data_IF_025940544741
#
_entry.id   IF_025940544741
#
_cell.length_a   1.000
_cell.length_b   1.000
_cell.length_c   1.000
_cell.angle_alpha   90.00
_cell.angle_beta   90.00
_cell.angle_gamma   90.00
#
_symmetry.space_group_name_H-M   'P 1'
#
loop_
_entity.id
_entity.type
_entity.pdbx_description
1 polymer ?
#
# COMPACT_ATOMS: atom_id res chain seq x y z
N UNK A 1 2.36 -2.91 30.80
CA UNK A 1 1.27 -4.04 31.84
C UNK A 1 -0.01 -3.52 30.80
N UNK A 2 -0.58 -3.78 29.75
CA UNK A 2 -1.66 -3.27 29.15
C UNK A 2 -2.77 -3.91 29.49
N UNK A 3 -4.09 -3.44 29.96
CA UNK A 3 -5.29 -3.92 30.84
C UNK A 3 -5.91 -4.72 29.80
N UNK A 4 -5.90 -5.84 30.36
CA UNK A 4 -7.10 -6.76 29.72
C UNK A 4 -8.21 -6.75 29.78
N UNK A 5 -9.46 -6.14 29.18
CA UNK A 5 -10.47 -5.95 28.97
C UNK A 5 -11.49 -5.01 28.17
N UNK A 6 -12.56 -4.20 27.62
CA UNK A 6 -13.00 -3.98 26.97
C UNK A 6 -12.43 -2.54 26.57
N UNK A 7 -11.57 -1.86 27.46
CA UNK A 7 -10.58 -0.76 27.14
C UNK A 7 -9.17 -1.52 26.37
N UNK A 8 -9.08 -2.49 26.35
CA UNK A 8 -7.65 -3.24 25.59
C UNK A 8 -7.27 -2.43 24.39
N UNK A 9 -6.45 -1.83 23.54
CA UNK A 9 -5.95 -1.43 22.48
C UNK A 9 -6.47 -2.49 21.11
N UNK A 10 -6.58 -3.77 21.79
CA UNK A 10 -6.64 -4.73 20.58
C UNK A 10 -5.43 -5.22 19.66
N UNK A 11 -4.49 -4.55 19.75
CA UNK A 11 -3.28 -4.69 18.64
C UNK A 11 -2.74 -5.66 18.90
N UNK A 12 -2.08 -6.53 18.11
CA UNK A 12 -1.43 -7.36 17.37
C UNK A 12 -0.15 -6.77 16.75
N UNK A 13 0.81 -7.59 17.16
CA UNK A 13 2.32 -7.44 16.86
C UNK A 13 2.62 -8.37 16.47
N UNK A 14 4.11 -7.81 16.01
CA UNK A 14 5.50 -9.03 15.24
C UNK A 14 4.37 -9.57 14.64
N UNK A 15 3.98 -8.94 13.11
CA UNK A 15 2.95 -9.69 11.82
C UNK A 15 4.25 -10.09 10.73
N UNK A 16 3.97 -11.12 9.72
CA UNK A 16 4.85 -11.24 8.81
C UNK A 16 3.32 -11.47 8.01
N UNK A 17 2.98 -10.73 6.91
CA UNK A 17 2.55 -11.05 5.55
C UNK A 17 3.35 -11.72 4.56
N UNK A 18 2.63 -13.20 4.04
CA UNK A 18 3.43 -13.41 2.81
C UNK A 18 2.29 -13.69 1.61
N UNK A 19 2.15 -13.46 0.72
CA UNK A 19 1.68 -13.77 -0.65
C UNK A 19 1.71 -14.38 -1.46
N UNK A 20 1.09 -15.54 -1.64
CA UNK A 20 1.26 -16.90 -2.98
C UNK A 20 0.21 -16.39 -3.82
N UNK A 21 0.61 -16.94 -5.26
CA UNK A 21 -0.57 -16.45 -6.51
C UNK A 21 0.26 -17.51 -7.19
N UNK A 22 -0.88 -17.54 -8.12
CA UNK A 22 -0.49 -18.08 -9.42
C UNK A 22 0.47 -17.72 -10.33
N UNK A 23 1.04 -18.82 -10.80
CA UNK A 23 2.29 -18.50 -11.86
C UNK A 23 2.30 -17.04 -13.05
N UNK A 24 1.19 -17.08 -13.35
CA UNK A 24 0.92 -15.80 -14.75
C UNK A 24 0.41 -14.50 -13.59
N UNK A 25 0.32 -14.82 -12.00
CA UNK A 25 0.36 -13.64 -11.45
C UNK A 25 1.74 -13.19 -10.59
N UNK A 26 1.90 -11.70 -11.08
CA UNK A 26 3.26 -11.39 -10.32
C UNK A 26 2.98 -9.99 -9.66
N UNK A 27 2.95 -10.09 -8.18
CA UNK A 27 3.44 -9.19 -7.25
C UNK A 27 4.07 -7.95 -7.41
N UNK A 28 3.70 -6.81 -8.14
CA UNK A 28 4.47 -5.75 -7.99
C UNK A 28 4.86 -4.97 -6.13
N UNK A 29 4.02 -5.17 -5.58
CA UNK A 29 3.97 -4.36 -4.27
C UNK A 29 3.00 -4.16 -3.36
N UNK A 30 3.16 -3.52 -2.46
CA UNK A 30 2.21 -3.20 -1.30
C UNK A 30 2.13 -1.78 -0.83
N UNK A 31 1.11 -0.67 -0.63
CA UNK A 31 0.85 0.29 0.08
C UNK A 31 0.14 0.03 1.48
N UNK A 32 0.65 0.44 2.52
CA UNK A 32 0.47 0.67 3.71
C UNK A 32 1.63 0.30 4.87
N UNK A 33 1.11 0.42 6.07
CA UNK A 33 2.36 0.44 7.44
C UNK A 33 3.37 -0.99 7.47
N UNK A 34 3.66 -1.22 6.38
CA UNK A 34 4.59 -2.69 6.30
C UNK A 34 5.96 -2.01 5.90
N UNK A 35 7.24 -3.03 6.14
CA UNK A 35 8.45 -2.85 5.67
C UNK A 35 8.74 -4.27 4.55
N UNK A 36 9.45 -4.18 3.36
CA UNK A 36 9.61 -5.53 2.37
C UNK A 36 10.42 -6.11 3.27
N UNK A 37 9.95 -7.73 3.40
CA UNK A 37 11.37 -8.65 3.63
C UNK A 37 12.41 -9.05 2.55
N UNK A 38 12.22 -7.98 1.56
CA UNK A 38 13.27 -8.64 0.52
C UNK A 38 12.96 -9.96 -0.17
N UNK A 39 11.94 -10.69 0.06
CA UNK A 39 12.19 -12.37 -0.48
C UNK A 39 11.94 -12.36 -1.84
N UNK A 40 13.10 -13.02 -2.30
CA UNK A 40 13.22 -12.90 -4.37
C UNK A 40 12.21 -14.21 -4.41
N UNK A 41 11.99 -14.22 -5.69
CA UNK A 41 10.92 -15.54 -6.30
C UNK A 41 10.07 -15.26 -7.68
N UNK A 42 10.01 -15.93 -8.32
CA UNK A 42 9.18 -16.39 -9.61
C UNK A 42 8.02 -15.48 -9.05
N UNK A 43 7.35 -15.06 -8.27
CA UNK A 43 6.55 -14.70 -8.02
C UNK A 43 6.77 -12.94 -7.74
N UNK A 44 7.87 -12.62 -7.53
CA UNK A 44 8.39 -11.28 -7.86
C UNK A 44 8.36 -10.33 -9.36
N UNK A 45 6.80 -9.17 -9.47
CA UNK A 45 7.38 -8.42 -10.57
C UNK A 45 8.21 -7.68 -10.76
N UNK A 46 9.07 -7.29 -12.31
CA UNK A 46 10.05 -6.13 -12.46
C UNK A 46 9.54 -4.86 -11.91
N UNK A 47 8.25 -4.52 -12.42
CA UNK A 47 7.50 -3.23 -12.47
C UNK A 47 7.20 -2.92 -10.99
N UNK A 48 7.67 -2.27 -9.60
CA UNK A 48 7.65 -1.93 -8.49
C UNK A 48 6.41 -0.87 -8.11
N UNK A 49 5.52 -1.24 -7.06
CA UNK A 49 4.72 0.06 -6.77
C UNK A 49 4.89 -0.07 -5.36
N UNK A 50 5.45 0.65 -4.44
CA UNK A 50 5.60 0.77 -2.89
C UNK A 50 6.32 -0.07 -2.24
N UNK A 51 5.90 -0.68 -1.22
CA UNK A 51 7.10 -1.52 -0.64
C UNK A 51 7.41 -2.67 -1.87
N UNK A 52 8.10 -2.40 -2.44
CA UNK A 52 7.69 -4.29 -3.75
C UNK A 52 9.05 -5.03 -3.37
N UNK A 53 9.92 -5.38 -4.64
CA UNK A 53 10.66 -6.56 -4.61
C UNK A 53 10.92 -7.44 -3.70
N UNK A 54 9.50 -8.22 -3.24
CA UNK A 54 9.39 -8.79 -2.66
C UNK A 54 8.09 -9.64 -2.60
N UNK A 55 7.80 -11.48 -2.11
CA UNK A 55 6.61 -11.48 -1.26
C UNK A 55 6.56 -11.67 0.10
N UNK A 56 7.35 -11.24 0.79
CA UNK A 56 6.99 -11.25 1.85
C UNK A 56 7.01 -9.13 2.76
N UNK A 57 6.26 -9.30 3.54
CA UNK A 57 6.37 -7.87 4.74
C UNK A 57 6.30 -8.11 5.82
N UNK A 58 7.30 -7.02 6.47
CA UNK A 58 7.25 -7.01 8.51
C UNK A 58 5.99 -6.14 8.42
N UNK A 59 4.91 -6.59 9.49
CA UNK A 59 3.82 -5.68 9.93
C UNK A 59 4.13 -5.44 11.66
N UNK A 60 5.11 -4.20 12.13
CA UNK A 60 5.12 -4.00 13.17
C UNK A 60 3.63 -3.94 14.00
N UNK A 61 2.52 -3.45 14.34
CA UNK A 61 1.35 -3.76 15.00
C UNK A 61 0.54 -3.27 13.74
N UNK A 62 -0.60 -4.50 14.26
CA UNK A 62 -1.99 -4.44 13.39
C UNK A 62 -3.14 -4.59 13.98
N UNK A 63 -4.10 -4.61 13.90
CA UNK A 63 -5.49 -4.17 14.31
C UNK A 63 -6.56 -4.34 13.26
N UNK A 64 -7.48 -4.74 13.58
CA UNK A 64 -9.03 -5.17 12.79
C UNK A 64 -8.92 -4.12 11.66
N UNK A 65 -8.46 -3.18 11.82
CA UNK A 65 -9.02 -2.16 10.92
C UNK A 65 -7.58 -1.52 10.02
N UNK A 66 -6.17 -2.26 10.55
CA UNK A 66 -5.23 -2.00 9.31
C UNK A 66 -5.49 -3.14 8.00
N UNK A 67 -5.23 -1.61 7.15
CA UNK A 67 -5.56 -2.29 5.85
C UNK A 67 -4.17 -2.14 4.64
N UNK A 68 -4.08 -3.10 3.72
CA UNK A 68 -2.98 -3.07 3.08
C UNK A 68 -3.52 -2.62 1.06
N UNK A 69 -2.85 -2.14 0.66
CA UNK A 69 -3.19 -2.25 -0.69
C UNK A 69 -2.18 -2.65 -1.87
N UNK A 70 -2.61 -4.18 -2.41
CA UNK A 70 -1.52 -5.17 -2.87
C UNK A 70 -1.81 -4.85 -4.17
N UNK A 71 -0.53 -4.29 -5.22
CA UNK A 71 -0.79 -4.32 -6.75
C UNK A 71 -0.23 -5.50 -7.36
N UNK A 72 -1.19 -6.22 -8.38
CA UNK A 72 -0.49 -7.42 -9.08
C UNK A 72 -0.44 -6.98 -10.57
N UNK A 73 0.16 -7.85 -11.50
CA UNK A 73 0.03 -7.99 -13.07
C UNK A 73 -0.08 -9.02 -13.12
N UNK A 74 -0.36 -9.45 -14.31
CA UNK A 74 -0.62 -10.16 -14.98
C UNK A 74 0.39 -10.62 -16.13
N UNK A 75 0.64 -11.74 -16.49
CA UNK A 75 1.82 -12.15 -16.74
C UNK A 75 1.33 -12.57 -18.89
N UNK A 76 1.21 -12.47 -19.32
CA UNK A 76 0.50 -12.38 -20.49
C UNK A 76 1.44 -13.38 -21.24
N UNK A 77 2.55 -13.41 -21.09
CA UNK A 77 3.65 -14.39 -21.90
C UNK A 77 2.93 -16.33 -21.24
N UNK A 78 2.65 -16.11 -19.68
CA UNK A 78 2.14 -17.33 -19.64
C UNK A 78 0.70 -17.82 -19.91
N UNK A 79 0.01 -16.91 -20.64
CA UNK A 79 -0.99 -17.40 -21.49
C UNK A 79 -1.29 -17.74 -22.35
N UNK A 80 -0.43 -17.53 -22.77
CA UNK A 80 -0.39 -17.93 -24.91
C UNK A 80 0.10 -19.44 -25.04
N UNK A 81 0.22 -20.38 -23.64
CA UNK A 81 0.39 -21.67 -24.11
C UNK A 81 -0.65 -22.90 -23.95
N UNK A 82 -1.36 -23.06 -25.41
CA UNK A 82 -2.80 -22.99 -25.56
C UNK A 82 -2.90 -25.06 -25.20
N UNK A 83 -1.93 -25.47 -24.27
CA UNK A 83 -2.05 -26.75 -24.10
C UNK A 83 -1.80 -26.98 -22.79
N UNK A 84 -2.30 -26.22 -21.92
CA UNK A 84 -1.90 -26.73 -20.36
C UNK A 84 -2.38 -25.86 -19.36
N UNK A 85 -3.44 -24.92 -19.28
CA UNK A 85 -4.02 -24.28 -18.54
C UNK A 85 -5.03 -25.33 -17.97
N UNK A 86 -4.67 -26.20 -17.11
CA UNK A 86 -5.16 -27.50 -16.31
C UNK A 86 -6.07 -26.60 -15.03
N UNK A 87 -6.20 -25.42 -14.84
CA UNK A 87 -6.86 -24.41 -14.02
C UNK A 87 -7.60 -23.68 -14.64
N UNK A 88 -9.00 -22.84 -14.77
CA UNK A 88 -9.81 -22.12 -15.29
C UNK A 88 -9.82 -21.02 -13.91
N UNK A 89 -9.21 -21.13 -13.00
CA UNK A 89 -9.21 -20.16 -11.92
C UNK A 89 -7.87 -19.92 -11.05
N UNK A 90 -7.19 -18.41 -11.05
CA UNK A 90 -6.30 -17.73 -10.61
C UNK A 90 -6.69 -18.43 -8.68
N UNK A 91 -5.68 -18.05 -7.90
CA UNK A 91 -5.73 -17.65 -6.56
C UNK A 91 -4.81 -16.76 -6.05
N UNK A 92 -5.57 -16.00 -5.07
CA UNK A 92 -4.58 -15.69 -4.35
C UNK A 92 -4.54 -15.85 -3.11
N UNK A 93 -3.44 -16.05 -2.21
CA UNK A 93 -3.43 -16.16 -0.89
C UNK A 93 -2.48 -15.82 -0.50
N UNK A 94 -2.92 -15.34 1.12
CA UNK A 94 -2.49 -14.25 2.19
C UNK A 94 -2.65 -14.98 3.68
N UNK A 95 -1.32 -14.97 3.83
CA UNK A 95 -0.52 -15.50 5.21
C UNK A 95 -0.36 -14.43 6.10
N UNK A 96 -1.20 -14.43 7.05
CA UNK A 96 -0.47 -13.42 8.03
C UNK A 96 -0.39 -13.79 9.51
N UNK A 97 1.03 -14.13 9.40
CA UNK A 97 1.48 -14.78 10.89
C UNK A 97 1.49 -13.39 12.17
N UNK A 98 1.34 -13.47 13.15
CA UNK A 98 0.90 -12.70 13.57
C UNK A 98 1.17 -13.51 15.46
N UNK A 99 1.27 -11.90 16.37
CA UNK A 99 1.21 -12.25 17.99
C UNK A 99 0.14 -12.01 18.45
N UNK A 100 -0.84 -12.31 18.37
CA UNK A 100 -2.43 -11.75 19.42
C UNK A 100 -1.57 -10.94 20.87
N UNK A 101 -2.97 -10.24 20.77
CA UNK A 101 -2.94 -9.33 22.55
C UNK A 101 -3.05 -9.98 23.52
N UNK A 102 -3.12 -11.81 23.67
CA UNK A 102 -3.01 -12.44 24.37
C UNK A 102 -1.49 -13.17 24.54
N UNK A 103 -0.67 -12.54 23.53
CA UNK A 103 0.61 -13.13 23.75
C UNK A 103 0.58 -14.86 22.60
N UNK A 104 -0.36 -14.97 22.12
CA UNK A 104 -0.05 -16.49 21.35
C UNK A 104 -0.35 -16.17 19.68
N UNK A 105 0.97 -17.03 19.72
CA UNK A 105 1.20 -16.66 18.20
C UNK A 105 0.08 -17.33 17.09
N UNK A 106 -0.72 -16.32 15.97
CA UNK A 106 -1.61 -16.77 15.34
C UNK A 106 -1.18 -16.66 13.90
N UNK A 107 -1.75 -17.60 13.60
CA UNK A 107 -1.71 -17.82 11.44
C UNK A 107 -2.88 -16.99 10.59
N UNK A 108 -3.71 -16.12 10.16
CA UNK A 108 -4.62 -15.57 9.44
C UNK A 108 -4.48 -16.28 8.21
N UNK A 109 -5.18 -17.61 7.41
CA UNK A 109 -5.05 -17.60 5.71
C UNK A 109 -6.57 -16.83 5.36
N UNK A 110 -6.15 -16.43 3.87
CA UNK A 110 -7.45 -15.77 3.46
C UNK A 110 -6.70 -16.42 2.12
N UNK A 111 -8.04 -17.54 1.22
CA UNK A 111 -7.72 -17.85 -0.32
C UNK A 111 -8.43 -17.11 -1.12
N UNK A 112 -8.16 -16.34 -2.32
CA UNK A 112 -8.93 -16.03 -2.97
C UNK A 112 -8.79 -16.37 -4.09
N UNK A 113 -10.23 -17.02 -4.73
CA UNK A 113 -10.01 -17.28 -6.38
C UNK A 113 -10.78 -16.70 -7.15
N UNK A 114 -10.38 -16.52 -8.55
CA UNK A 114 -11.76 -15.64 -9.74
C UNK A 114 -11.23 -16.23 -10.86
N UNK A 115 -12.35 -16.45 -12.02
CA UNK A 115 -12.05 -17.67 -12.93
C UNK A 115 -11.02 -16.79 -13.76
N UNK A 116 -10.30 -16.47 -15.13
CA UNK A 116 -9.83 -16.00 -15.94
C UNK A 116 -11.00 -15.68 -17.11
N UNK A 117 -10.87 -14.37 -17.55
CA UNK A 117 -12.22 -13.56 -18.70
C UNK A 117 -11.03 -13.43 -19.83
N UNK A 118 -11.44 -13.96 -20.80
CA UNK A 118 -10.92 -13.73 -22.33
C UNK A 118 -11.75 -11.92 -22.38
N UNK A 119 -10.97 -11.20 -22.33
CA UNK A 119 -11.48 -9.88 -22.72
C UNK A 119 -11.55 -9.34 -24.07
N UNK A 120 -11.95 -10.59 -24.73
CA UNK A 120 -12.83 -10.72 -26.49
C UNK A 120 -13.66 -11.41 -26.62
N UNK A 121 -13.65 -12.10 -26.04
CA UNK A 121 -15.02 -13.04 -25.70
C UNK A 121 -16.11 -12.33 -25.30
N UNK A 122 -15.41 -12.22 -23.48
CA UNK A 122 -16.69 -11.90 -22.68
C UNK A 122 -16.12 -10.37 -22.26
N UNK A 123 -16.70 -9.70 -23.17
CA UNK A 123 -15.56 -7.72 -22.22
C UNK A 123 -16.98 -7.95 -21.13
N UNK A 124 -18.02 -8.00 -21.32
CA UNK A 124 -19.32 -7.50 -20.43
C UNK A 124 -18.86 -8.14 -18.84
N UNK A 125 -18.71 -9.73 -18.68
CA UNK A 125 -18.11 -9.93 -17.38
C UNK A 125 -17.25 -9.61 -17.37
N UNK A 126 -16.26 -8.77 -17.89
CA UNK A 126 -14.50 -8.21 -17.43
C UNK A 126 -15.44 -6.85 -16.90
N UNK A 127 -16.30 -6.10 -17.63
CA UNK A 127 -16.99 -5.01 -16.80
C UNK A 127 -17.73 -5.11 -15.64
N UNK A 128 -18.51 -5.92 -15.19
CA UNK A 128 -19.12 -6.13 -14.38
C UNK A 128 -18.56 -6.67 -12.69
N UNK A 129 -17.14 -7.11 -13.27
CA UNK A 129 -15.74 -7.29 -12.40
C UNK A 129 -15.39 -6.38 -11.97
N UNK A 130 -15.57 -5.12 -12.50
CA UNK A 130 -15.29 -3.81 -11.70
C UNK A 130 -15.60 -3.54 -10.50
N UNK A 131 -15.00 -3.27 -9.45
CA UNK A 131 -15.66 -2.54 -8.10
C UNK A 131 -14.67 -1.26 -8.30
N UNK A 132 -15.79 -0.31 -8.38
CA UNK A 132 -15.48 1.31 -8.71
C UNK A 132 -15.31 1.57 -7.47
N UNK A 133 -15.70 1.45 -6.29
CA UNK A 133 -15.21 2.17 -4.51
C UNK A 133 -14.11 1.27 -4.48
N UNK A 134 -13.56 0.06 -4.68
CA UNK A 134 -12.07 -0.02 -4.39
C UNK A 134 -10.92 -0.16 -5.20
N UNK A 135 -11.18 0.50 -6.47
CA UNK A 135 -10.55 1.20 -7.48
C UNK A 135 -9.96 2.81 -6.79
N UNK A 136 -10.94 3.47 -6.45
CA UNK A 136 -11.18 4.81 -6.29
C UNK A 136 -10.55 5.05 -5.05
N UNK A 137 -10.50 4.04 -3.83
CA UNK A 137 -9.78 4.21 -3.01
C UNK A 137 -8.12 4.04 -3.38
N UNK A 138 -8.25 2.76 -4.07
CA UNK A 138 -6.42 1.95 -4.74
C UNK A 138 -6.25 3.56 -5.31
N UNK A 139 -6.56 3.57 -5.83
CA UNK A 139 -6.24 5.43 -6.82
C UNK A 139 -5.89 6.55 -5.71
N UNK A 140 -6.93 6.69 -4.61
CA UNK A 140 -6.37 7.65 -3.99
C UNK A 140 -5.09 6.94 -3.16
N UNK A 141 -4.70 6.18 -2.65
CA UNK A 141 -3.65 5.57 -2.22
C UNK A 141 -2.21 5.49 -2.74
N UNK A 142 -2.68 5.52 -4.09
CA UNK A 142 -1.41 5.37 -5.46
C UNK A 142 -1.43 6.36 -5.49
N UNK A 143 -2.05 7.39 -5.94
CA UNK A 143 -1.66 9.10 -6.10
C UNK A 143 -1.03 9.80 -4.61
N UNK A 144 -1.27 9.02 -3.54
CA UNK A 144 -0.59 10.04 -2.57
C UNK A 144 0.90 9.22 -2.10
N UNK A 145 1.09 8.45 -2.91
CA UNK A 145 2.02 7.47 -2.96
C UNK A 145 3.31 8.10 -4.08
N UNK A 146 2.58 8.68 -4.73
CA UNK A 146 3.25 9.42 -6.20
C UNK A 146 3.76 10.93 -5.94
N UNK A 147 2.65 11.31 -5.08
CA UNK A 147 3.02 12.45 -4.54
C UNK A 147 4.17 12.43 -3.03
N UNK A 148 4.11 11.90 -2.65
CA UNK A 148 5.36 11.74 -1.43
C UNK A 148 6.30 11.26 -2.45
N UNK A 149 6.58 10.18 -3.06
CA UNK A 149 7.91 9.95 -3.94
C UNK A 149 8.26 10.61 -5.14
N UNK A 150 7.59 11.37 -5.61
CA UNK A 150 7.73 12.91 -6.56
C UNK A 150 7.51 13.89 -7.09
N UNK A 151 8.59 14.90 -6.64
CA UNK A 151 8.72 16.25 -6.03
C UNK A 151 7.89 17.21 -6.76
N UNK A 152 7.64 16.95 -7.91
CA UNK A 152 6.88 17.86 -8.81
C UNK A 152 5.88 17.29 -9.29
N UNK A 153 5.27 16.56 -8.95
CA UNK A 153 3.97 15.64 -9.11
C UNK A 153 2.78 16.45 -9.59
N UNK A 154 2.01 16.24 -10.26
CA UNK A 154 0.88 16.98 -10.91
C UNK A 154 -0.32 16.04 -10.79
N UNK A 155 -0.56 15.68 -9.26
CA UNK A 155 -1.59 14.65 -9.25
C UNK A 155 -3.25 14.58 -10.00
N UNK A 156 -3.01 15.97 -10.47
CA UNK A 156 -4.92 16.40 -10.86
C UNK A 156 -4.49 15.90 -12.61
N UNK A 157 -3.42 16.50 -13.24
CA UNK A 157 -2.98 15.88 -14.47
C UNK A 157 -2.48 14.28 -14.26
N UNK A 158 -2.47 13.69 -13.47
CA UNK A 158 -1.91 12.40 -13.36
C UNK A 158 -3.43 11.41 -13.34
N UNK A 159 -4.25 12.12 -12.09
CA UNK A 159 -5.27 11.55 -12.73
C UNK A 159 -6.26 11.52 -13.76
N UNK A 160 -6.51 12.70 -14.47
CA UNK A 160 -6.77 12.80 -15.23
C UNK A 160 -6.54 12.02 -16.76
N UNK A 161 -5.28 11.66 -17.06
CA UNK A 161 -4.86 11.35 -17.43
C UNK A 161 -4.48 9.53 -17.68
N UNK A 162 -4.92 9.05 -16.17
CA UNK A 162 -5.62 7.81 -15.93
C UNK A 162 -7.16 7.64 -16.49
N UNK A 163 -7.87 8.57 -16.39
CA UNK A 163 -9.43 8.50 -16.49
C UNK A 163 -9.93 8.71 -18.01
N UNK A 164 -8.92 9.07 -18.70
CA UNK A 164 -9.53 9.19 -20.04
C UNK A 164 -9.10 8.48 -20.90
N UNK A 165 -8.29 7.11 -20.57
CA UNK A 165 -7.95 6.11 -21.55
C UNK A 165 -9.48 5.33 -20.60
N UNK A 166 -10.23 5.28 -19.92
CA UNK A 166 -11.10 4.40 -19.23
C UNK A 166 -12.19 4.71 -19.53
N UNK A 167 -12.65 6.10 -20.01
CA UNK A 167 -13.47 6.84 -20.67
C UNK A 167 -13.89 6.51 -21.74
N UNK A 168 -12.83 6.80 -22.52
CA UNK A 168 -12.47 6.26 -24.09
C UNK A 168 -12.79 5.10 -23.97
N UNK A 169 -12.82 4.05 -23.37
CA UNK A 169 -13.08 2.57 -23.58
C UNK A 169 -14.18 2.28 -23.00
N UNK A 170 -14.61 2.34 -21.97
CA UNK A 170 -15.82 2.18 -21.14
C UNK A 170 -17.16 3.12 -21.69
N UNK A 171 -16.74 4.07 -21.98
CA UNK A 171 -18.02 5.24 -22.42
C UNK A 171 -18.27 5.25 -23.84
N UNK A 172 -19.93 5.38 -23.56
CA UNK A 172 -20.30 5.91 -25.08
C UNK A 172 -20.16 6.92 -25.50
N UNK A 173 -19.77 7.45 -26.79
CA UNK A 173 -19.61 8.84 -27.17
C UNK A 173 -20.39 8.70 -28.52
N UNK A 174 -20.57 9.93 -29.23
CA UNK A 174 -20.71 10.47 -30.50
C UNK A 174 -19.55 11.42 -30.77
N UNK A 175 -18.91 11.24 -31.95
CA UNK A 175 -17.98 11.97 -32.29
C UNK A 175 -18.87 13.46 -32.57
N UNK A 176 -18.12 14.39 -32.30
CA UNK A 176 -18.75 16.03 -32.08
C UNK A 176 -20.01 16.46 -31.74
N UNK A 177 -20.41 15.62 -30.30
CA UNK A 177 -21.23 15.81 -29.81
C UNK A 177 -20.62 15.61 -28.30
N UNK A 178 -20.72 17.01 -27.58
CA UNK A 178 -19.76 16.62 -26.13
C UNK A 178 -20.83 16.30 -25.05
N UNK A 179 -22.38 16.45 -25.35
CA UNK A 179 -23.38 16.39 -24.03
C UNK A 179 -23.49 14.75 -24.55
N UNK A 180 -23.37 13.75 -25.76
CA UNK A 180 -23.46 12.02 -25.69
C UNK A 180 -23.01 11.58 -24.97
N UNK A 181 -22.07 11.80 -24.13
CA UNK A 181 -20.99 10.94 -23.36
C UNK A 181 -21.58 10.66 -21.98
N UNK A 182 -21.70 9.40 -21.83
CA UNK A 182 -22.45 8.52 -20.82
C UNK A 182 -21.46 7.25 -20.66
N UNK A 183 -21.31 7.00 -19.37
CA UNK A 183 -20.37 6.03 -18.61
C UNK A 183 -21.58 4.94 -18.03
N UNK A 184 -21.13 3.51 -18.47
CA UNK A 184 -21.69 2.42 -17.75
C UNK A 184 -21.55 2.44 -16.36
N UNK A 185 -23.01 2.40 -16.02
CA UNK A 185 -23.09 2.56 -14.69
C UNK A 185 -21.95 1.39 -13.50
N UNK A 186 -20.89 0.72 -13.80
CA UNK A 186 -20.27 0.22 -12.95
C UNK A 186 -18.77 0.78 -12.57
N UNK A 187 -18.62 2.14 -13.73
CA UNK A 187 -17.78 3.04 -13.75
C UNK A 187 -18.25 4.63 -13.49
N UNK A 188 -19.44 4.68 -13.13
CA UNK A 188 -19.55 6.44 -13.06
C UNK A 188 -19.45 6.56 -11.99
N UNK A 189 -19.48 6.12 -10.97
CA UNK A 189 -19.54 6.13 -9.57
C UNK A 189 -17.91 6.73 -9.08
N UNK A 190 -16.76 5.83 -10.03
CA UNK A 190 -15.50 6.03 -10.13
C UNK A 190 -15.21 7.29 -10.29
N UNK A 191 -15.37 7.79 -11.80
CA UNK A 191 -15.65 9.08 -12.26
C UNK A 191 -15.98 10.18 -11.39
N UNK A 192 -16.62 9.89 -10.56
CA UNK A 192 -17.06 11.19 -9.69
C UNK A 192 -16.28 10.79 -8.51
N UNK A 193 -15.71 10.25 -8.36
CA UNK A 193 -14.30 9.91 -6.62
C UNK A 193 -13.25 10.69 -7.25
N UNK A 194 -13.03 10.37 -8.60
CA UNK A 194 -11.65 11.23 -8.73
C UNK A 194 -12.11 12.57 -9.07
N UNK A 195 -13.07 12.81 -9.41
CA UNK A 195 -13.46 14.37 -9.98
C UNK A 195 -13.38 14.63 -8.38
N UNK A 196 -14.03 14.19 -7.42
CA UNK A 196 -13.93 14.95 -6.16
C UNK A 196 -11.92 15.08 -5.31
N UNK A 197 -11.77 13.68 -5.76
CA UNK A 197 -10.03 13.66 -5.27
C UNK A 197 -9.34 14.41 -5.72
N UNK A 198 -9.41 15.01 -7.37
CA UNK A 198 -8.75 15.92 -7.70
C UNK A 198 -8.59 17.59 -7.12
N UNK A 199 -10.12 17.84 -6.57
CA UNK A 199 -10.46 19.05 -6.12
C UNK A 199 -10.24 19.14 -4.39
N UNK A 200 -9.95 18.06 -4.05
CA UNK A 200 -9.73 17.64 -2.70
C UNK A 200 -8.53 18.41 -1.82
N UNK A 201 -8.62 18.89 -0.52
CA UNK A 201 -7.55 19.39 0.42
C UNK A 201 -6.58 18.70 0.70
N UNK A 202 -6.31 17.33 0.76
CA UNK A 202 -5.71 16.29 0.26
C UNK A 202 -4.97 16.44 -0.82
N UNK A 203 -5.24 16.21 -1.83
CA UNK A 203 -4.72 16.87 -3.45
C UNK A 203 -3.63 18.36 -3.57
N UNK A 204 -4.69 19.03 -3.31
CA UNK A 204 -4.29 20.31 -2.76
C UNK A 204 -2.95 20.90 -2.51
N UNK A 205 -3.18 20.62 -1.41
CA UNK A 205 -2.36 20.93 0.17
C UNK A 205 -1.16 19.85 -0.02
N UNK A 206 -1.09 18.95 0.01
CA UNK A 206 -0.12 17.81 0.30
C UNK A 206 1.49 17.83 0.71
N UNK A 207 1.47 18.44 -0.67
CA UNK A 207 2.96 19.18 -0.77
C UNK A 207 3.31 19.86 0.85
N UNK A 208 2.67 20.76 1.18
CA UNK A 208 2.47 21.84 2.43
C UNK A 208 2.64 20.84 3.50
N UNK A 209 1.47 19.63 3.90
CA UNK A 209 1.32 19.23 4.58
C UNK A 209 3.09 18.23 4.28
N UNK A 210 3.60 18.01 3.56
CA UNK A 210 5.42 17.06 3.97
C UNK A 210 6.31 17.96 4.61
N UNK A 211 5.74 19.31 4.18
CA UNK A 211 6.91 20.38 3.94
C UNK A 211 6.57 20.71 5.45
N UNK A 212 5.09 20.93 6.16
CA UNK A 212 5.31 21.50 7.49
C UNK A 212 6.17 21.56 8.55
N UNK A 213 6.59 19.64 8.49
CA UNK A 213 7.04 19.28 9.95
C UNK A 213 8.68 19.60 9.61
N UNK A 214 9.00 19.63 8.51
CA UNK A 214 10.33 20.13 7.95
C UNK A 214 10.56 21.48 8.09
N UNK A 215 9.75 22.23 7.87
CA UNK A 215 9.55 23.98 7.88
C UNK A 215 10.02 24.20 9.71
N UNK A 216 9.38 23.35 10.65
CA UNK A 216 9.10 23.46 11.96
C UNK A 216 10.22 22.88 12.68
N UNK A 217 11.16 21.81 11.91
CA UNK A 217 12.28 21.31 12.49
C UNK A 217 13.09 22.12 12.41
N UNK A 218 13.36 22.77 11.36
CA UNK A 218 14.12 24.23 10.64
C UNK A 218 14.29 24.90 11.55
N UNK A 219 13.06 25.54 11.70
CA UNK A 219 12.76 26.91 12.79
C UNK A 219 13.08 26.48 14.03
N UNK A 220 12.61 25.62 14.30
CA UNK A 220 13.51 25.40 15.99
C UNK A 220 15.35 24.74 16.18
N UNK A 221 15.68 23.67 15.08
CA UNK A 221 17.19 24.32 14.92
C UNK A 221 18.01 25.36 14.83
N UNK A 222 17.81 26.70 14.06
CA UNK A 222 17.83 27.74 13.92
C UNK A 222 17.98 28.36 15.48
N UNK A 223 16.68 28.43 16.30
CA UNK A 223 16.79 28.78 17.64
C UNK A 223 17.73 28.60 18.60
N UNK A 224 17.95 26.96 18.54
CA UNK A 224 19.02 26.41 19.77
C UNK A 224 20.40 26.86 19.40
N UNK A 225 21.29 26.89 20.72
CA UNK A 225 22.86 26.86 20.63
C UNK A 225 22.76 25.91 21.80
N UNK A 226 24.21 24.71 21.61
CA UNK A 226 24.57 25.00 20.18
C UNK A 226 23.78 24.47 18.99
N UNK A 227 24.16 24.51 17.73
CA UNK A 227 23.12 24.14 16.76
C UNK A 227 22.72 22.35 16.58
N UNK A 228 21.98 22.08 16.92
CA UNK A 228 21.56 20.81 17.02
C UNK A 228 21.75 20.47 15.37
N UNK A 229 22.06 18.91 15.12
CA UNK A 229 22.25 18.35 13.75
C UNK A 229 20.60 18.09 13.52
N UNK A 230 20.18 18.44 12.50
CA UNK A 230 18.66 17.67 11.84
C UNK A 230 19.58 16.49 11.04
N UNK A 231 18.81 15.32 11.47
CA UNK A 231 18.45 14.00 10.46
C UNK A 231 17.40 14.27 10.15
N UNK A 232 17.54 13.96 8.44
CA UNK A 232 16.15 13.70 7.90
C UNK A 232 15.92 12.16 7.24
N UNK A 233 15.08 11.73 7.61
CA UNK A 233 15.41 10.49 7.08
C UNK A 233 14.21 9.53 7.07
N UNK A 234 13.78 8.57 6.13
CA UNK A 234 13.07 8.20 5.65
C UNK A 234 13.02 6.45 6.88
N UNK A 235 11.88 5.74 6.60
CA UNK A 235 11.88 4.32 6.82
C UNK A 235 12.49 3.30 6.21
N UNK A 236 13.69 2.99 7.10
CA UNK A 236 14.66 2.08 6.16
C UNK A 236 16.12 2.55 5.78
N UNK A 237 16.04 4.00 5.90
CA UNK A 237 17.51 4.57 6.01
C UNK A 237 18.32 4.35 7.14
N UNK A 238 19.52 3.96 7.23
CA UNK A 238 20.88 4.13 7.80
C UNK A 238 20.83 4.80 9.09
N UNK A 239 20.34 5.97 8.71
CA UNK A 239 19.76 7.03 9.51
C UNK A 239 18.68 7.15 10.69
N UNK A 240 17.41 6.38 10.40
CA UNK A 240 16.54 6.00 11.03
C UNK A 240 16.74 5.37 12.38
N UNK A 241 18.57 4.75 12.54
CA UNK A 241 18.73 4.20 14.06
C UNK A 241 18.66 5.14 14.84
N UNK A 242 18.88 6.48 14.85
CA UNK A 242 18.81 7.61 15.84
C UNK A 242 17.70 7.57 16.45
N UNK A 243 16.77 7.03 15.93
CA UNK A 243 15.09 7.48 16.25
C UNK A 243 15.00 6.70 16.83
N UNK A 244 15.41 5.14 16.40
CA UNK A 244 14.74 3.96 17.13
C UNK A 244 16.14 3.69 18.39
N UNK A 245 16.83 4.30 18.38
CA UNK A 245 17.94 4.15 19.70
C UNK A 245 17.38 4.98 20.71
N UNK A 246 16.47 6.46 20.65
CA UNK A 246 15.64 7.00 21.86
C UNK A 246 14.83 6.82 21.81
N UNK A 247 13.89 5.86 21.30
CA UNK A 247 12.29 5.18 22.10
C UNK A 247 12.68 4.45 22.86
N UNK A 248 11.97 4.72 24.21
CA UNK A 248 12.27 3.53 25.04
C UNK A 248 12.48 1.99 24.73
N UNK A 249 13.78 1.55 24.68
CA UNK A 249 14.30 0.17 24.95
C UNK A 249 14.20 -1.37 23.89
N UNK A 250 12.71 -0.98 23.46
CA UNK A 250 12.12 -2.01 22.02
C UNK A 250 13.21 -2.77 21.50
N UNK A 251 13.74 -1.62 20.87
CA UNK A 251 14.19 -1.73 19.85
C UNK A 251 15.97 -2.50 19.89
N UNK A 252 15.69 -3.79 19.55
CA UNK A 252 17.53 -4.13 19.40
C UNK A 252 17.62 -4.00 18.13
N UNK A 253 18.96 -4.07 17.39
CA UNK A 253 19.49 -3.73 16.61
C UNK A 253 19.52 -5.48 16.20
N UNK A 254 19.44 -6.14 15.16
CA UNK A 254 20.12 -7.29 14.13
C UNK A 254 21.17 -7.65 14.88
N UNK A 255 21.53 -8.21 16.12
CA UNK A 255 22.54 -8.42 16.21
C UNK A 255 22.25 -10.35 16.53
N UNK A 256 22.76 -11.14 15.44
CA UNK A 256 22.94 -12.55 15.46
C UNK A 256 23.24 -13.02 16.68
N UNK A 257 22.80 -13.86 16.78
CA UNK A 257 22.76 -14.98 18.10
C UNK A 257 22.06 -15.14 19.34
N UNK A 258 21.46 -15.64 19.82
CA UNK A 258 20.53 -16.31 20.98
C UNK A 258 20.64 -15.84 22.29
N UNK A 259 19.60 -16.30 23.04
CA UNK A 259 18.95 -16.08 24.24
C UNK A 259 18.09 -14.87 24.43
N UNK A 260 16.88 -15.21 25.50
CA UNK A 260 15.62 -15.09 26.19
C UNK A 260 16.36 -13.57 26.85
N UNK A 261 15.18 -12.64 26.41
CA UNK A 261 14.50 -12.34 27.53
C UNK A 261 13.07 -11.17 26.90
N UNK A 262 12.10 -11.16 27.34
CA UNK A 262 10.66 -10.40 27.14
C UNK A 262 11.28 -8.85 26.93
N UNK A 263 10.81 -8.24 26.32
CA UNK A 263 10.15 -6.74 26.61
C UNK A 263 9.16 -6.20 25.32
N UNK A 264 8.21 -5.21 26.03
CA UNK A 264 7.27 -4.82 25.59
C UNK A 264 7.97 -3.96 24.34
N UNK A 265 6.74 -4.11 23.20
CA UNK A 265 7.26 -3.39 21.91
C UNK A 265 5.65 -1.95 21.65
N UNK A 266 5.49 -0.99 22.01
CA UNK A 266 5.27 0.39 21.80
C UNK A 266 5.10 0.51 20.47
N UNK A 267 3.78 0.10 19.63
CA UNK A 267 3.43 0.93 18.38
C UNK A 267 3.17 2.19 18.86
N UNK A 268 3.32 3.16 17.93
CA UNK A 268 2.72 4.30 17.50
C UNK A 268 3.83 5.15 16.49
N UNK A 269 3.19 4.88 15.14
CA UNK A 269 3.76 6.33 14.44
C UNK A 269 2.95 7.28 14.40
N UNK A 270 4.07 8.15 14.81
CA UNK A 270 4.40 9.38 14.62
C UNK A 270 5.30 10.08 13.92
N UNK A 271 5.45 10.57 13.26
CA UNK A 271 6.88 11.14 12.62
C UNK A 271 7.56 12.67 13.67
N UNK A 272 8.03 11.72 14.57
CA UNK A 272 8.55 13.20 15.84
C UNK A 272 9.82 13.06 15.56
N UNK A 273 9.79 14.27 14.73
CA UNK A 273 11.23 15.46 14.69
C UNK A 273 11.60 15.60 15.87
N UNK A 274 12.82 15.34 16.15
CA UNK A 274 13.61 16.00 17.40
C UNK A 274 15.11 16.38 17.08
N UNK A 275 15.41 17.49 17.96
CA UNK A 275 16.72 18.48 17.70
C UNK A 275 17.50 17.64 18.82
#
# INVERSE_FOLDING_TARGET
MFEKGDQSLGLSFNGNLEIYCSKEIKIQGIIGSCTSLEEKGPAVSSAVIGQGNTTAWKICGLDKTTSFTVFFNVSPTDLSNPQGTANPQLYLQFLTSYQNPEGQLRVRATTVTRKWVDSKANFEELVEGFDQEAAAVIMARLTSLKMEMEGEFDATRWIDGSLLPLCSKFGDYRKDDPNSSTLNPSFSIFQQFMFHLMGSQFVQEFYQLLQAPQKEAQCVVHKRYPVPRLVVCDQGDSQERFLLARLSGSYTSPQTTNTDNTSLEAGRGVLRYWV
#
